data_IF_179265598067
#
_entry.id   IF_179265598067
#
_cell.length_a   1.000
_cell.length_b   1.000
_cell.length_c   1.000
_cell.angle_alpha   90.00
_cell.angle_beta   90.00
_cell.angle_gamma   90.00
#
_symmetry.space_group_name_H-M   'P 1'
#
loop_
_entity.id
_entity.type
_entity.pdbx_description
1 polymer ?
#
# COMPACT_ATOMS: atom_id res chain seq x y z
N UNK A 1 -13.91 -23.82 1.24
CA UNK A 1 -13.64 -22.31 0.65
C UNK A 1 -12.06 -21.39 0.93
N UNK A 2 -11.00 -21.60 0.46
CA UNK A 2 -9.56 -21.09 0.87
C UNK A 2 -10.09 -19.34 0.46
N UNK A 3 -10.07 -18.61 1.48
CA UNK A 3 -11.05 -17.18 0.74
C UNK A 3 -9.22 -16.70 0.21
N UNK A 4 -9.92 -16.38 -1.39
CA UNK A 4 -8.82 -15.69 -2.26
C UNK A 4 -8.50 -13.99 -1.45
N UNK A 5 -7.14 -14.27 -1.47
CA UNK A 5 -6.29 -12.45 -0.86
C UNK A 5 -7.20 -11.84 -2.26
N UNK A 6 -7.62 -10.46 -1.26
CA UNK A 6 -7.65 -9.43 -2.27
C UNK A 6 -6.96 -8.94 -2.81
N UNK A 7 -7.19 -8.39 -4.26
CA UNK A 7 -5.71 -7.72 -4.85
C UNK A 7 -5.55 -6.64 -4.36
N UNK A 8 -4.10 -6.16 -4.70
CA UNK A 8 -3.96 -4.71 -3.77
C UNK A 8 -5.15 -3.57 -4.59
N UNK A 9 -5.52 -3.63 -5.50
CA UNK A 9 -6.89 -2.24 -6.20
C UNK A 9 -7.77 -3.04 -5.41
N UNK A 10 -7.78 -4.17 -5.34
CA UNK A 10 -9.23 -4.69 -4.23
C UNK A 10 -9.18 -4.31 -3.23
N UNK A 11 -8.10 -3.88 -2.25
CA UNK A 11 -7.69 -2.89 -0.95
C UNK A 11 -8.20 -1.84 -1.31
N UNK A 12 -7.71 -1.50 -2.34
CA UNK A 12 -7.71 0.34 -2.74
C UNK A 12 -9.44 1.30 -2.72
N UNK A 13 -9.95 0.03 -3.67
CA UNK A 13 -11.74 0.46 -4.04
C UNK A 13 -11.97 0.15 -2.67
N UNK A 14 -11.52 -0.89 -1.61
CA UNK A 14 -13.09 -0.94 -0.51
C UNK A 14 -11.87 0.26 0.29
N UNK A 15 -10.94 0.28 0.90
CA UNK A 15 -10.22 1.61 1.51
C UNK A 15 -11.12 2.86 1.00
N UNK A 16 -11.29 3.34 -0.11
CA UNK A 16 -11.83 4.29 -0.10
C UNK A 16 -13.33 4.63 -0.13
N UNK A 17 -13.72 3.54 0.51
CA UNK A 17 -15.78 3.69 0.78
C UNK A 17 -15.74 3.70 1.90
N UNK A 18 -16.95 4.62 2.71
CA UNK A 18 -17.27 5.18 3.48
C UNK A 18 -17.44 4.36 4.79
N UNK A 19 -17.13 4.46 6.03
CA UNK A 19 -17.26 3.47 6.88
C UNK A 19 -16.21 1.55 6.75
N UNK A 20 -14.88 1.98 5.27
CA UNK A 20 -14.92 1.02 5.28
C UNK A 20 -13.78 0.27 6.66
N UNK A 21 -13.48 -1.17 6.85
CA UNK A 21 -12.83 -1.34 7.27
C UNK A 21 -11.87 -2.51 6.72
N UNK A 22 -10.78 -2.81 7.27
CA UNK A 22 -9.63 -3.72 6.32
C UNK A 22 -9.18 -4.72 7.39
N UNK A 23 -9.19 -6.21 7.50
CA UNK A 23 -8.17 -6.50 8.10
C UNK A 23 -6.77 -6.12 8.36
N UNK A 24 -6.03 -6.13 9.33
CA UNK A 24 -4.48 -5.99 10.02
C UNK A 24 -3.76 -5.78 8.41
N UNK A 25 -3.93 -7.51 8.40
CA UNK A 25 -2.38 -8.14 6.70
C UNK A 25 -3.18 -7.92 5.36
N UNK A 26 -4.54 -7.04 5.28
CA UNK A 26 -4.79 -6.10 4.06
C UNK A 26 -4.27 -4.99 4.55
N UNK A 27 -4.28 -4.22 5.16
CA UNK A 27 -4.21 -2.84 5.72
C UNK A 27 -2.71 -2.82 5.45
N UNK A 28 -1.65 -4.15 5.71
CA UNK A 28 -0.47 -3.85 5.65
C UNK A 28 -0.08 -4.01 4.32
N UNK A 29 -0.40 -5.00 4.07
CA UNK A 29 -0.04 -5.21 1.94
C UNK A 29 -0.52 -4.21 1.18
N UNK A 30 -1.35 -3.13 1.75
CA UNK A 30 -1.95 -1.60 1.45
C UNK A 30 -0.93 -0.71 0.92
N UNK A 31 -0.46 -0.44 2.88
CA UNK A 31 0.55 0.20 3.11
C UNK A 31 1.99 -0.27 1.95
N UNK A 32 2.66 -1.67 2.36
CA UNK A 32 3.68 -1.61 1.13
C UNK A 32 3.73 -1.47 -0.34
N UNK A 33 2.30 -1.31 -0.60
CA UNK A 33 1.93 -0.94 -2.16
C UNK A 33 2.32 0.47 -2.26
N UNK A 34 2.20 0.91 -1.21
CA UNK A 34 2.54 2.36 -1.10
C UNK A 34 4.16 3.16 -1.12
N UNK A 35 4.38 1.61 -1.03
CA UNK A 35 6.05 2.09 -0.23
C UNK A 35 6.58 2.27 1.33
N UNK A 36 5.47 2.17 1.90
CA UNK A 36 5.20 1.89 3.77
C UNK A 36 6.42 0.89 4.23
N UNK A 37 6.89 0.48 5.16
CA UNK A 37 7.74 -0.39 6.12
C UNK A 37 7.76 -0.12 6.95
N UNK A 38 7.49 -1.32 7.80
CA UNK A 38 7.41 -1.76 9.15
C UNK A 38 8.39 -1.74 9.65
N UNK A 39 8.84 -0.67 10.07
CA UNK A 39 10.23 0.06 11.27
C UNK A 39 10.15 -1.03 12.70
N UNK A 40 8.95 -1.10 13.43
CA UNK A 40 8.89 -2.15 14.63
C UNK A 40 7.60 -2.30 14.56
N UNK A 41 7.73 -3.66 15.67
CA UNK A 41 6.25 -4.46 15.86
C UNK A 41 6.36 -5.13 16.97
N UNK A 42 5.39 -4.12 18.53
CA UNK A 42 5.41 -5.30 18.99
C UNK A 42 3.65 -5.95 19.40
N UNK A 43 3.34 -6.60 20.00
CA UNK A 43 1.87 -7.46 20.11
C UNK A 43 0.69 -6.88 19.73
N UNK A 44 0.45 -4.91 20.24
CA UNK A 44 -0.06 -4.71 19.43
C UNK A 44 0.01 -3.12 18.56
N UNK A 45 1.18 -2.76 19.06
CA UNK A 45 1.10 -1.92 18.10
C UNK A 45 2.38 -1.83 17.32
N UNK A 46 1.85 -1.23 15.98
CA UNK A 46 2.79 -1.65 14.85
C UNK A 46 3.30 -0.39 14.20
N UNK A 47 4.43 0.08 14.08
CA UNK A 47 5.63 1.15 13.31
C UNK A 47 5.82 1.05 11.91
N UNK A 48 5.50 1.63 11.24
CA UNK A 48 5.38 1.83 9.63
C UNK A 48 5.80 3.36 9.60
N UNK A 49 6.90 3.21 8.45
CA UNK A 49 7.79 4.17 7.98
C UNK A 49 7.49 4.67 6.71
N UNK A 50 7.57 5.64 5.90
CA UNK A 50 7.64 6.14 4.36
C UNK A 50 9.10 6.82 4.23
N UNK A 51 9.84 6.68 3.13
CA UNK A 51 11.16 7.78 2.99
C UNK A 51 10.87 8.63 2.90
N UNK A 52 9.75 8.84 2.39
CA UNK A 52 9.33 10.27 1.84
C UNK A 52 8.65 11.49 2.69
N UNK A 53 7.87 10.33 4.26
CA UNK A 53 7.29 10.69 5.01
C UNK A 53 8.14 11.03 6.03
N UNK A 54 8.04 12.34 6.93
CA UNK A 54 8.99 12.32 7.87
C UNK A 54 8.12 11.75 9.21
N UNK A 55 6.67 11.50 9.04
CA UNK A 55 5.89 11.23 10.47
C UNK A 55 6.11 9.96 10.04
N UNK A 56 6.09 9.41 11.74
CA UNK A 56 5.16 7.69 11.97
C UNK A 56 4.25 7.55 11.83
N UNK A 57 3.89 6.24 11.03
CA UNK A 57 2.62 6.20 10.99
C UNK A 57 2.85 4.85 12.72
N UNK A 58 1.79 5.50 13.24
CA UNK A 58 2.09 3.90 14.36
C UNK A 58 -0.27 3.32 14.62
N UNK A 59 -0.20 1.77 14.16
CA UNK A 59 -1.02 1.24 14.47
C UNK A 59 -1.35 0.45 14.98
N UNK A 60 -2.46 0.59 16.25
CA UNK A 60 -3.09 -0.54 16.90
C UNK A 60 -4.02 -1.50 16.11
N UNK A 61 -3.34 -2.92 16.35
CA UNK A 61 -3.68 -4.00 16.20
C UNK A 61 -4.55 -4.68 16.75
N UNK A 62 -6.37 -4.58 17.25
CA UNK A 62 -6.86 -4.85 18.16
C UNK A 62 -7.70 -6.15 17.65
N UNK A 63 -7.16 -7.52 18.09
CA UNK A 63 -8.16 -8.45 17.57
C UNK A 63 -7.72 -9.29 15.87
N UNK A 64 -7.24 -8.39 15.64
CA UNK A 64 -6.82 -8.81 14.11
C UNK A 64 -7.09 -7.87 12.95
N UNK A 65 -8.33 -6.74 13.65
CA UNK A 65 -8.21 -5.58 13.00
C UNK A 65 -7.99 -4.54 13.16
N UNK A 66 -7.92 -3.74 12.19
CA UNK A 66 -7.74 -2.13 11.97
C UNK A 66 -8.91 -1.14 12.66
N UNK A 67 -8.59 -0.31 13.44
CA UNK A 67 -9.22 0.82 13.84
C UNK A 67 -9.83 1.72 12.30
N UNK A 68 -10.90 2.03 12.07
CA UNK A 68 -11.16 2.85 11.02
C UNK A 68 -10.30 4.30 10.71
N UNK A 69 -10.16 4.92 11.75
CA UNK A 69 -9.33 6.13 11.22
C UNK A 69 -7.98 5.65 11.09
N UNK A 70 -7.32 4.72 12.14
CA UNK A 70 -6.05 4.49 11.29
C UNK A 70 -6.07 4.27 9.93
N UNK A 71 -7.12 3.58 8.76
CA UNK A 71 -7.25 3.60 7.62
C UNK A 71 -7.35 4.64 6.72
N UNK A 72 -8.13 5.98 7.72
CA UNK A 72 -8.12 7.42 7.17
C UNK A 72 -7.12 7.91 7.05
N UNK A 73 -6.17 7.81 8.33
CA UNK A 73 -5.19 8.44 8.89
C UNK A 73 -3.64 7.96 7.62
N UNK A 74 -3.68 6.85 7.08
CA UNK A 74 -2.64 6.51 6.05
C UNK A 74 -3.45 6.92 4.94
N UNK A 75 -4.69 6.79 4.66
CA UNK A 75 -4.99 7.58 3.16
C UNK A 75 -4.47 8.72 3.06
N UNK A 76 -4.94 9.37 4.40
CA UNK A 76 -4.52 11.18 4.04
C UNK A 76 -3.12 11.11 3.83
N UNK A 77 -2.15 10.43 4.44
CA UNK A 77 -0.81 10.64 4.35
C UNK A 77 -0.50 9.93 2.57
N UNK A 78 -0.91 9.17 1.98
CA UNK A 78 -0.72 8.97 0.52
C UNK A 78 -1.05 10.00 0.00
N UNK A 79 -2.92 10.06 0.15
CA UNK A 79 -2.81 11.93 -0.39
C UNK A 79 -2.35 12.58 -0.53
N UNK A 80 -1.93 13.19 0.62
CA UNK A 80 -0.81 14.62 1.11
C UNK A 80 0.46 14.10 -0.13
N UNK A 81 1.16 13.33 0.46
CA UNK A 81 2.55 12.94 0.07
C UNK A 81 2.21 12.17 -1.79
N UNK A 82 1.11 12.33 -2.18
CA UNK A 82 0.92 11.91 -3.61
C UNK A 82 1.77 10.19 -4.11
N UNK A 83 1.56 9.58 -3.22
CA UNK A 83 2.33 8.40 -3.25
C UNK A 83 1.71 7.51 -3.80
N UNK A 84 2.77 7.01 -4.58
CA UNK A 84 2.40 5.95 -6.17
C UNK A 84 2.12 4.59 -5.32
N UNK A 85 0.89 3.21 -5.65
CA UNK A 85 1.23 2.19 -5.33
C UNK A 85 2.60 1.32 -6.46
N UNK A 86 3.26 0.72 -6.13
CA UNK A 86 3.84 -0.28 -6.78
C UNK A 86 3.34 -1.33 -6.81
N UNK A 87 2.31 -1.31 -7.92
CA UNK A 87 1.63 -1.91 -8.51
C UNK A 87 2.43 -2.88 -10.03
N UNK A 88 2.07 -4.12 -10.32
CA UNK A 88 3.08 -4.86 -10.96
C UNK A 88 3.37 -4.41 -12.50
N UNK A 89 3.47 -3.18 -12.76
CA UNK A 89 3.88 -2.35 -14.17
C UNK A 89 4.16 -1.46 -14.21
N UNK A 90 5.54 -1.24 -13.48
CA UNK A 90 6.40 -0.45 -14.31
C UNK A 90 7.32 -1.50 -15.82
N UNK A 91 6.30 -2.33 -16.52
CA UNK A 91 7.00 -2.61 -17.22
C UNK A 91 7.36 -1.40 -18.55
N UNK A 92 8.47 -0.76 -18.59
CA UNK A 92 8.91 0.46 -19.52
C UNK A 92 8.15 -0.13 -20.63
N UNK A 93 7.13 0.76 -20.92
CA UNK A 93 6.76 1.01 -22.94
C UNK A 93 7.95 0.59 -23.72
N UNK A 94 7.86 -0.86 -24.41
CA UNK A 94 8.52 -0.71 -25.30
C UNK A 94 8.67 0.56 -26.18
N UNK A 95 9.72 1.07 -26.23
CA UNK A 95 10.34 2.37 -26.42
C UNK A 95 9.95 2.26 -27.92
N UNK A 96 9.04 3.11 -28.81
CA UNK A 96 8.80 3.28 -30.01
C UNK A 96 9.66 3.27 -31.00
N UNK A 97 11.26 2.81 -31.57
CA UNK A 97 12.33 3.09 -31.38
C UNK A 97 13.10 2.21 -31.95
N UNK A 98 13.32 0.66 -31.49
CA UNK A 98 14.50 0.18 -31.58
C UNK A 98 13.92 -0.74 -33.04
N UNK A 99 14.81 0.15 -34.29
CA UNK A 99 14.78 -0.27 -35.47
C UNK A 99 16.31 0.32 -35.51
N UNK A 100 17.10 0.03 -35.04
CA UNK A 100 18.44 0.23 -35.12
C UNK A 100 18.43 -1.12 -35.97
N UNK A 101 18.79 -1.84 -37.10
CA UNK A 101 19.35 -1.19 -38.43
C UNK A 101 20.81 -1.82 -38.53
N UNK A 102 21.13 -2.38 -39.09
CA UNK A 102 22.18 -3.07 -39.81
C UNK A 102 22.63 -4.55 -39.27
N UNK A 103 22.72 -5.39 -39.82
CA UNK A 103 23.19 -6.03 -40.39
C UNK A 103 23.46 -6.11 -41.69
N UNK A 104 24.78 -6.77 -42.25
CA UNK A 104 25.01 -6.49 -43.81
C UNK A 104 25.15 -7.75 -44.92
#
# INVERSE_FOLDING_TARGET
MIPSHPSKRELLLQAARPGATLRYNEFKALLEAFGFRLASMNRLHNIFVHPQIPDLLNIQNIGGQLKPFQLRQALNLIYKYQLRAQDEEDRPLPKPGDKTGLDA
#
